data_IF_045397698412
#
_entry.id   IF_045397698412
#
_cell.length_a   1.000
_cell.length_b   1.000
_cell.length_c   1.000
_cell.angle_alpha   90.00
_cell.angle_beta   90.00
_cell.angle_gamma   90.00
#
_symmetry.space_group_name_H-M   'P 1'
#
loop_
_entity.id
_entity.type
_entity.pdbx_description
1 polymer ?
#
# COMPACT_ATOMS: atom_id res chain seq x y z
N UNK A 1 12.30 -12.46 27.61
CA UNK A 1 11.08 -11.93 27.60
C UNK A 1 11.52 -10.80 26.24
N UNK A 2 11.91 -10.54 24.86
CA UNK A 2 11.91 -9.58 24.07
C UNK A 2 10.81 -9.17 23.80
N UNK A 3 10.46 -8.18 24.38
CA UNK A 3 9.08 -6.92 24.19
C UNK A 3 8.50 -6.49 23.01
N UNK A 4 7.67 -7.56 22.45
CA UNK A 4 6.53 -6.82 21.64
C UNK A 4 6.57 -5.94 21.32
N UNK A 5 7.15 -4.94 21.96
CA UNK A 5 7.04 -3.45 21.98
C UNK A 5 7.60 -2.43 20.97
N UNK A 6 8.68 -2.72 20.26
CA UNK A 6 9.32 -2.82 19.01
C UNK A 6 8.03 -2.75 17.66
N UNK A 7 7.15 -1.55 18.05
CA UNK A 7 6.16 -1.56 16.62
C UNK A 7 7.46 -1.15 15.64
N UNK A 8 6.69 -2.20 14.38
CA UNK A 8 7.61 -2.63 13.31
C UNK A 8 7.16 -1.09 12.59
N UNK A 9 7.36 0.24 13.28
CA UNK A 9 7.11 0.96 12.04
C UNK A 9 7.59 1.05 10.49
N UNK A 10 6.77 0.56 9.66
CA UNK A 10 7.29 1.01 8.75
C UNK A 10 7.80 2.23 8.06
N UNK A 11 7.57 3.72 8.91
CA UNK A 11 7.92 4.63 9.19
C UNK A 11 9.48 5.34 9.73
N UNK A 12 10.09 4.08 10.21
CA UNK A 12 11.05 4.23 10.35
C UNK A 12 12.66 4.21 9.35
N UNK A 13 12.25 3.84 8.32
CA UNK A 13 13.06 4.02 7.02
C UNK A 13 12.73 5.20 5.62
N UNK A 14 11.91 6.12 6.33
CA UNK A 14 11.42 7.17 5.64
C UNK A 14 12.29 8.43 6.24
N UNK A 15 12.25 9.04 4.81
CA UNK A 15 13.35 10.01 4.99
C UNK A 15 13.24 10.78 6.03
N UNK A 16 11.88 11.21 6.71
CA UNK A 16 11.41 12.12 7.49
C UNK A 16 11.99 11.58 8.89
N UNK A 17 11.31 10.08 8.91
CA UNK A 17 11.87 9.45 10.62
C UNK A 17 13.35 9.37 10.08
N UNK A 18 14.21 9.22 9.59
CA UNK A 18 15.74 9.33 9.22
C UNK A 18 16.15 10.55 9.56
N UNK A 19 15.98 11.47 9.12
CA UNK A 19 16.33 12.81 9.33
C UNK A 19 16.08 13.62 10.73
N UNK A 20 15.09 13.06 11.12
CA UNK A 20 14.75 13.02 12.92
C UNK A 20 15.51 12.91 14.09
N UNK A 21 16.10 11.24 13.45
CA UNK A 21 16.90 10.52 14.29
C UNK A 21 18.29 10.71 14.21
N UNK A 22 18.79 11.10 13.18
CA UNK A 22 19.98 11.94 12.56
C UNK A 22 19.97 13.33 13.37
N UNK A 23 18.76 14.11 13.68
CA UNK A 23 19.17 15.34 14.87
C UNK A 23 19.34 15.27 15.85
N UNK A 24 18.52 13.94 16.24
CA UNK A 24 18.43 13.91 17.85
C UNK A 24 19.63 12.96 18.23
N UNK A 25 20.74 12.18 17.47
CA UNK A 25 22.06 11.84 17.41
C UNK A 25 23.05 12.71 17.32
N UNK A 26 23.15 14.15 16.77
CA UNK A 26 23.36 15.22 16.82
C UNK A 26 23.53 15.90 17.99
N UNK A 27 22.27 16.04 18.41
CA UNK A 27 22.24 16.80 19.67
C UNK A 27 23.00 16.11 20.93
N UNK A 28 22.33 15.13 20.99
CA UNK A 28 23.04 14.01 21.92
C UNK A 28 24.53 13.87 22.05
N UNK A 29 25.02 13.79 20.76
CA UNK A 29 26.53 14.24 20.50
C UNK A 29 27.17 15.28 21.12
N UNK A 30 26.56 16.62 21.09
CA UNK A 30 26.45 18.15 21.71
C UNK A 30 25.89 17.96 22.95
N UNK A 31 25.97 17.05 23.64
CA UNK A 31 25.67 17.48 25.06
C UNK A 31 23.89 17.93 25.69
N UNK A 32 23.21 18.33 24.18
CA UNK A 32 22.25 19.21 24.64
C UNK A 32 21.12 18.47 25.03
N UNK A 33 21.05 17.23 24.50
CA UNK A 33 20.10 16.19 24.98
C UNK A 33 20.28 14.98 25.42
N UNK A 34 19.84 14.56 26.94
CA UNK A 34 19.46 13.40 27.44
C UNK A 34 18.92 12.52 26.43
N UNK A 35 20.14 11.15 25.97
CA UNK A 35 19.37 9.56 25.15
C UNK A 35 18.05 9.22 25.22
N UNK A 36 18.03 9.09 26.88
CA UNK A 36 16.31 9.06 27.26
C UNK A 36 15.44 9.93 26.47
N UNK A 37 15.32 10.84 26.46
CA UNK A 37 14.82 11.97 25.75
C UNK A 37 14.68 12.14 24.41
N UNK A 38 15.85 11.78 23.49
CA UNK A 38 15.42 11.47 22.32
C UNK A 38 14.52 9.95 21.92
N UNK A 39 14.48 9.13 22.81
CA UNK A 39 13.55 7.99 22.70
C UNK A 39 12.42 8.26 23.11
N UNK A 40 12.02 9.29 23.65
CA UNK A 40 10.69 9.49 23.60
C UNK A 40 10.01 10.36 23.14
N UNK A 41 11.02 11.39 22.26
CA UNK A 41 10.71 12.02 21.15
C UNK A 41 10.11 11.17 20.05
N UNK A 42 10.86 9.70 19.90
CA UNK A 42 10.69 9.25 18.81
C UNK A 42 9.24 8.33 18.84
N UNK A 43 9.02 8.17 20.43
CA UNK A 43 7.88 7.49 20.84
C UNK A 43 6.79 7.91 20.48
N UNK A 44 6.87 9.75 20.64
CA UNK A 44 5.73 10.29 20.49
C UNK A 44 5.70 10.75 18.94
N UNK A 45 6.57 10.62 18.31
CA UNK A 45 6.60 11.07 16.92
C UNK A 45 6.24 9.80 16.27
N UNK A 46 5.81 8.49 16.05
CA UNK A 46 5.30 7.60 15.49
C UNK A 46 4.42 7.16 14.95
N UNK A 47 3.16 7.75 16.42
CA UNK A 47 1.89 7.47 16.21
C UNK A 47 0.76 8.50 15.68
N UNK A 48 1.79 9.52 15.78
CA UNK A 48 1.22 10.76 15.53
C UNK A 48 1.90 10.72 13.86
N UNK A 49 2.68 10.60 13.06
CA UNK A 49 2.78 9.93 11.75
C UNK A 49 1.98 8.88 10.87
N UNK A 50 1.66 8.20 11.61
CA UNK A 50 0.70 7.34 11.51
C UNK A 50 -0.59 7.69 11.57
N UNK A 51 -1.03 8.43 12.21
CA UNK A 51 -2.54 9.31 12.59
C UNK A 51 -2.40 10.46 10.92
N UNK A 52 -1.10 11.21 11.14
CA UNK A 52 -1.30 12.18 10.37
C UNK A 52 -1.49 11.41 8.49
N UNK A 53 -0.70 10.33 8.34
CA UNK A 53 -1.28 9.81 6.89
C UNK A 53 -2.34 9.52 6.73
N UNK A 54 -2.90 8.78 7.93
CA UNK A 54 -4.10 7.88 7.66
C UNK A 54 -5.64 9.13 7.30
N UNK A 55 -4.71 10.16 8.22
CA UNK A 55 -6.26 11.29 8.13
C UNK A 55 -5.76 12.37 6.80
N UNK A 56 -4.56 12.97 6.17
CA UNK A 56 -4.63 13.50 4.95
C UNK A 56 -3.86 12.94 4.02
N UNK A 57 -4.02 12.14 4.08
CA UNK A 57 -3.17 11.34 2.56
C UNK A 57 -4.42 10.52 1.98
N UNK A 58 -4.99 10.65 0.69
CA UNK A 58 -6.33 10.14 0.27
C UNK A 58 -5.67 10.11 -1.44
N UNK A 59 -4.70 10.55 -1.61
CA UNK A 59 -4.00 10.14 -3.58
C UNK A 59 -3.93 8.81 -3.77
N UNK A 60 -4.28 8.21 -4.14
CA UNK A 60 -4.72 6.91 -5.17
C UNK A 60 -3.09 6.98 -6.13
N UNK A 61 -1.84 5.75 -5.93
CA UNK A 61 -0.96 5.96 -7.01
C UNK A 61 -0.75 4.77 -7.67
N UNK A 62 -1.00 4.43 -8.80
CA UNK A 62 -0.98 3.44 -9.96
C UNK A 62 0.05 2.86 -10.15
N UNK A 63 0.93 2.38 -10.38
CA UNK A 63 2.06 1.52 -10.51
C UNK A 63 1.83 0.34 -11.40
N UNK A 64 2.81 -0.07 -12.50
CA UNK A 64 2.83 -0.95 -13.42
C UNK A 64 4.54 -0.98 -13.75
N UNK A 65 4.93 -2.55 -13.70
CA UNK A 65 6.33 -2.67 -13.52
C UNK A 65 6.85 -4.34 -13.83
N UNK A 66 7.73 -4.65 -13.91
CA UNK A 66 8.33 -5.91 -14.28
C UNK A 66 8.72 -6.77 -12.76
N UNK A 67 8.06 -7.38 -12.21
CA UNK A 67 8.47 -8.34 -10.53
C UNK A 67 9.79 -8.58 -11.06
N UNK A 68 10.49 -8.34 -10.17
CA UNK A 68 11.98 -9.34 -10.20
C UNK A 68 11.73 -10.25 -8.90
N UNK A 69 11.33 -10.46 -8.08
CA UNK A 69 11.47 -10.87 -6.79
C UNK A 69 10.78 -10.40 -5.88
N UNK A 70 9.71 -11.67 -4.71
CA UNK A 70 9.53 -11.04 -4.09
C UNK A 70 9.84 -12.20 -2.58
N UNK A 71 9.05 -11.44 -1.79
CA UNK A 71 9.51 -12.49 -0.13
C UNK A 71 8.63 -12.17 0.58
N UNK A 72 8.41 -13.11 1.08
CA UNK A 72 7.20 -12.91 2.71
C UNK A 72 7.77 -13.39 3.60
N UNK A 73 8.01 -12.74 4.80
CA UNK A 73 8.59 -13.10 6.03
C UNK A 73 7.82 -12.54 7.36
N UNK A 74 7.64 -13.68 8.18
CA UNK A 74 6.47 -12.64 9.10
C UNK A 74 5.09 -11.88 9.05
N UNK A 75 4.26 -12.26 7.90
CA UNK A 75 3.39 -11.55 7.44
C UNK A 75 3.46 -10.15 6.92
N UNK A 76 4.88 -9.93 6.88
CA UNK A 76 6.29 -8.72 6.11
C UNK A 76 5.79 -8.89 4.38
N UNK A 77 5.67 -8.45 3.53
CA UNK A 77 5.70 -8.80 2.23
C UNK A 77 6.87 -7.58 1.91
N UNK A 78 7.84 -8.49 0.71
CA UNK A 78 8.59 -7.27 0.13
C UNK A 78 9.08 -7.65 -1.69
N UNK A 79 8.51 -6.59 -2.17
CA UNK A 79 8.38 -6.65 -3.48
C UNK A 79 9.82 -5.90 -4.26
N UNK A 80 10.73 -6.55 -5.35
CA UNK A 80 11.72 -5.27 -6.07
C UNK A 80 10.81 -6.04 -6.91
N UNK A 81 10.80 -4.36 -8.03
CA UNK A 81 10.03 -4.37 -9.17
C UNK A 81 11.49 -3.44 -10.52
N UNK A 82 11.45 -3.79 -11.32
CA UNK A 82 12.35 -3.24 -12.29
C UNK A 82 11.15 -2.72 -13.59
N UNK A 83 11.99 -1.35 -14.09
CA UNK A 83 11.55 -0.90 -14.97
C UNK A 83 9.96 -0.16 -14.66
N UNK A 84 9.34 0.64 -13.52
CA UNK A 84 8.09 1.10 -13.43
C UNK A 84 7.61 2.29 -14.00
N UNK A 85 6.60 2.19 -14.70
CA UNK A 85 5.88 3.31 -14.70
C UNK A 85 5.07 3.38 -13.57
N UNK A 86 5.27 4.22 -12.78
CA UNK A 86 4.05 5.04 -11.83
C UNK A 86 3.61 6.32 -12.02
N UNK A 87 2.10 6.03 -12.04
CA UNK A 87 1.34 7.44 -12.14
C UNK A 87 0.65 7.58 -11.19
N UNK A 88 1.32 8.98 -10.67
CA UNK A 88 0.71 10.21 -9.84
C UNK A 88 -0.79 10.73 -10.20
N UNK A 89 -1.65 10.71 -9.40
CA UNK A 89 -2.73 11.88 -9.81
C UNK A 89 -2.86 13.15 -8.86
N UNK A 90 -2.46 14.51 -9.04
CA UNK A 90 -2.35 15.31 -8.45
C UNK A 90 -3.47 16.04 -8.83
N UNK A 91 -4.99 16.16 -8.44
CA UNK A 91 -6.11 17.22 -9.07
C UNK A 91 -6.41 16.65 -10.19
N UNK A 92 -6.37 17.52 -11.27
CA UNK A 92 -6.57 17.50 -12.09
C UNK A 92 -6.01 16.62 -13.68
N UNK A 93 -4.37 16.71 -13.31
CA UNK A 93 -3.09 15.91 -13.87
C UNK A 93 -2.90 15.27 -13.64
N UNK A 94 -2.51 14.31 -14.66
CA UNK A 94 -1.55 12.93 -14.30
C UNK A 94 -0.36 12.83 -14.72
N UNK A 95 0.47 12.68 -13.79
CA UNK A 95 2.28 12.99 -13.56
C UNK A 95 2.35 11.16 -14.02
N UNK A 96 3.53 10.85 -14.91
CA UNK A 96 4.31 9.83 -14.87
C UNK A 96 5.63 9.98 -14.35
N UNK A 97 5.79 9.14 -13.87
CA UNK A 97 7.27 8.63 -13.04
C UNK A 97 7.50 7.23 -13.65
N UNK A 98 8.79 7.55 -14.39
CA UNK A 98 9.83 5.73 -14.70
C UNK A 98 10.85 6.33 -13.74
N UNK A 99 10.63 4.85 -13.21
CA UNK A 99 11.93 4.43 -12.43
C UNK A 99 12.40 3.09 -12.49
N UNK A 100 13.47 2.83 -12.64
CA UNK A 100 14.22 1.44 -12.90
C UNK A 100 14.29 0.43 -12.21
N UNK A 101 14.32 0.50 -10.60
CA UNK A 101 14.37 -0.36 -10.01
C UNK A 101 13.27 0.42 -8.69
N UNK A 102 12.33 -0.50 -8.26
CA UNK A 102 11.30 0.09 -7.02
C UNK A 102 11.56 -1.04 -6.07
N UNK A 103 11.87 -0.68 -4.89
CA UNK A 103 11.63 -1.32 -3.77
C UNK A 103 10.17 -1.08 -2.67
N UNK A 104 9.61 -2.07 -2.49
CA UNK A 104 8.28 -1.61 -2.04
C UNK A 104 8.11 -2.82 -0.32
N UNK A 105 7.46 -2.55 0.26
CA UNK A 105 7.44 -2.91 2.02
C UNK A 105 6.18 -3.36 2.53
N UNK A 106 5.31 -3.74 2.86
CA UNK A 106 3.88 -3.92 2.85
C UNK A 106 4.41 -5.06 4.58
N UNK A 107 3.97 -3.79 5.09
CA UNK A 107 3.25 -4.00 6.97
C UNK A 107 2.03 -4.68 6.86
N UNK A 108 1.51 -5.41 7.95
CA UNK A 108 0.40 -6.16 7.77
C UNK A 108 -0.51 -4.92 8.72
N UNK A 109 -1.75 -5.07 8.33
CA UNK A 109 -2.62 -3.90 8.92
C UNK A 109 -2.69 -4.90 10.63
N UNK A 110 -2.09 -3.65 11.44
CA UNK A 110 -2.56 -4.00 13.29
C UNK A 110 -3.57 -4.33 12.93
N UNK A 111 -3.85 -5.55 13.27
CA UNK A 111 -4.94 -6.53 14.22
C UNK A 111 -5.17 -5.57 15.49
N UNK A 112 -5.62 -4.52 15.19
CA UNK A 112 -6.02 -3.72 16.90
C UNK A 112 -7.33 -4.60 17.41
N UNK A 113 -7.52 -5.00 18.52
CA UNK A 113 -8.71 -5.48 18.90
C UNK A 113 -9.47 -4.33 19.37
N UNK A 114 -10.11 -3.69 18.64
CA UNK A 114 -10.91 -2.52 19.19
C UNK A 114 -12.11 -2.82 19.68
N UNK A 115 -11.92 -2.28 21.24
CA UNK A 115 -13.15 -3.03 22.10
C UNK A 115 -14.10 -1.93 22.34
N UNK A 116 -15.57 -2.17 21.82
CA UNK A 116 -16.50 -1.56 22.02
C UNK A 116 -16.62 0.02 21.63
N UNK A 117 -17.76 0.19 20.23
CA UNK A 117 -18.79 -0.08 19.87
C UNK A 117 -18.91 0.04 18.29
N UNK A 118 -19.79 -0.48 17.61
CA UNK A 118 -20.59 -0.05 17.07
C UNK A 118 -20.69 0.54 15.80
N UNK A 119 -20.76 0.02 14.56
CA UNK A 119 -20.21 0.47 13.28
C UNK A 119 -19.62 0.13 11.98
N UNK A 120 -20.20 -0.88 11.61
CA UNK A 120 -19.78 -2.06 10.33
C UNK A 120 -18.98 -1.31 9.14
N UNK A 121 -17.80 -1.49 9.21
CA UNK A 121 -16.85 -0.86 8.02
C UNK A 121 -16.80 -1.99 7.17
N UNK A 122 -17.35 -2.03 6.37
CA UNK A 122 -16.92 -3.03 4.96
C UNK A 122 -15.71 -2.82 4.22
N UNK A 123 -15.06 -3.85 4.30
CA UNK A 123 -14.03 -3.60 3.01
C UNK A 123 -14.34 -3.29 1.85
N UNK A 124 -14.66 -1.83 1.54
CA UNK A 124 -14.41 -1.65 0.34
C UNK A 124 -13.49 -1.78 -0.81
N UNK A 125 -13.45 -3.11 -1.04
CA UNK A 125 -12.01 -3.61 -2.14
C UNK A 125 -12.80 -4.80 -2.63
N UNK A 126 -13.52 -5.94 -2.11
CA UNK A 126 -14.47 -6.61 -2.43
C UNK A 126 -15.10 -6.47 -3.66
N UNK A 127 -15.78 -5.56 -3.96
CA UNK A 127 -17.03 -5.20 -4.64
C UNK A 127 -16.62 -4.85 -5.70
N UNK A 128 -15.20 -4.20 -6.16
CA UNK A 128 -14.95 -3.88 -7.65
C UNK A 128 -14.32 -5.03 -8.35
N UNK A 129 -13.79 -5.96 -7.73
CA UNK A 129 -13.06 -7.28 -8.81
C UNK A 129 -14.14 -7.70 -9.04
N UNK A 130 -15.76 -8.41 -7.96
CA UNK A 130 -16.95 -8.90 -8.67
C UNK A 130 -17.47 -8.47 -9.80
N UNK A 131 -17.52 -6.88 -9.81
CA UNK A 131 -18.71 -6.45 -10.80
C UNK A 131 -17.08 -6.80 -12.38
N UNK A 132 -15.95 -6.67 -12.53
CA UNK A 132 -15.34 -6.60 -13.21
C UNK A 132 -15.41 -8.10 -13.88
N UNK A 133 -15.36 -9.29 -13.19
CA UNK A 133 -15.36 -10.51 -13.49
C UNK A 133 -16.40 -11.11 -13.70
N UNK A 134 -17.83 -10.23 -13.36
CA UNK A 134 -19.23 -10.27 -13.80
C UNK A 134 -19.75 -9.47 -15.10
N UNK A 135 -18.75 -8.60 -15.29
CA UNK A 135 -18.77 -7.92 -16.74
C UNK A 135 -18.06 -9.13 -17.84
N UNK A 136 -16.93 -9.50 -17.98
CA UNK A 136 -16.05 -10.18 -18.55
C UNK A 136 -17.26 -11.65 -19.03
N UNK A 137 -17.93 -12.39 -17.96
CA UNK A 137 -17.89 -13.42 -18.14
C UNK A 137 -19.86 -13.03 -19.06
N UNK A 138 -20.04 -11.71 -19.00
CA UNK A 138 -21.10 -11.46 -19.43
C UNK A 138 -20.73 -11.46 -20.97
N UNK A 139 -20.00 -10.65 -21.29
CA UNK A 139 -19.10 -10.61 -22.74
C UNK A 139 -19.01 -11.67 -23.38
N UNK A 140 -18.32 -12.55 -22.64
CA UNK A 140 -18.24 -13.83 -23.57
C UNK A 140 -18.96 -14.46 -23.58
N UNK A 141 -20.46 -14.31 -22.86
CA UNK A 141 -21.50 -15.20 -23.41
C UNK A 141 -22.25 -14.79 -24.27
N UNK A 142 -22.04 -13.60 -24.25
CA UNK A 142 -23.14 -12.93 -26.09
C UNK A 142 -22.41 -12.90 -26.97
N UNK A 143 -21.09 -12.99 -26.92
CA UNK A 143 -20.09 -13.66 -28.28
C UNK A 143 -20.52 -14.43 -28.88
N UNK A 144 -20.49 -15.75 -27.83
CA UNK A 144 -20.51 -17.12 -28.30
C UNK A 144 -21.69 -17.47 -28.30
N UNK A 145 -23.14 -16.97 -27.95
CA UNK A 145 -23.99 -17.38 -28.55
C UNK A 145 -24.90 -16.31 -29.96
N UNK A 146 -23.74 -15.45 -30.24
CA UNK A 146 -23.59 -14.93 -31.66
C UNK A 146 -23.12 -15.63 -32.44
N UNK A 147 -22.15 -16.36 -31.78
CA UNK A 147 -21.50 -17.50 -33.02
C UNK A 147 -22.27 -18.60 -33.06
N UNK A 148 -22.69 -18.65 -32.47
CA UNK A 148 -23.83 -20.34 -32.54
C UNK A 148 -25.01 -20.08 -33.66
N UNK A 149 -25.66 -18.87 -33.34
CA UNK A 149 -26.52 -18.12 -34.00
C UNK A 149 -26.40 -17.99 -35.42
N UNK A 150 -25.28 -17.43 -35.60
CA UNK A 150 -24.76 -17.36 -36.82
C UNK A 150 -24.18 -18.91 -38.22
N UNK A 151 -23.76 -20.12 -37.23
CA UNK A 151 -23.62 -21.00 -37.54
C UNK A 151 -24.92 -21.93 -38.28
N UNK A 152 -26.01 -22.01 -37.37
CA UNK A 152 -27.05 -23.07 -37.58
C UNK A 152 -27.77 -21.90 -38.52
N UNK A 153 -27.67 -20.82 -39.14
CA UNK A 153 -28.49 -20.05 -40.33
C UNK A 153 -27.83 -20.61 -41.33
N UNK A 154 -26.34 -20.50 -41.62
CA UNK A 154 -25.80 -20.85 -42.80
C UNK A 154 -26.19 -22.99 -42.74
N UNK A 155 -26.41 -24.03 -42.35
CA UNK A 155 -26.81 -24.95 -42.46
C UNK A 155 -28.22 -25.30 -42.94
N UNK A 156 -29.00 -24.15 -42.80
CA UNK A 156 -30.71 -24.54 -43.20
C UNK A 156 -31.30 -23.74 -44.51
N UNK A 157 -30.04 -23.53 -45.02
CA UNK A 157 -29.94 -23.15 -46.74
C UNK A 157 -29.43 -23.85 -47.59
#
# INVERSE_FOLDING_TARGET
MASSNVESSAYFHTSICKTLCDTIDDLICAGRIEPQLGAKILKNFMPNVKKAFAEHVREVVNMKGRLQYYRNFENKWWWVVRDCSVKLRTGVDVEMLYVDKLRIVGYPPSDEPNGKNGGGLEPVGGKVKQKINRKIKQETKLETKQEVKKEVKQETE
#
